data_IF_602789579737
#
_entry.id   IF_602789579737
#
_cell.length_a   1.000
_cell.length_b   1.000
_cell.length_c   1.000
_cell.angle_alpha   90.00
_cell.angle_beta   90.00
_cell.angle_gamma   90.00
#
_symmetry.space_group_name_H-M   'P 1'
#
loop_
_entity.id
_entity.type
_entity.pdbx_description
1 polymer ?
#
# COMPACT_ATOMS: atom_id res chain seq x y z
N UNK A 1 -8.33 -3.56 14.73
CA UNK A 1 -7.37 -3.52 13.46
C UNK A 1 -8.10 -2.51 12.37
N UNK A 2 -9.49 -2.62 12.01
CA UNK A 2 -9.73 -1.71 11.25
C UNK A 2 -9.63 -0.13 11.24
N UNK A 3 -9.60 0.02 12.15
CA UNK A 3 -9.05 2.04 12.59
C UNK A 3 -7.28 1.44 12.51
N UNK A 4 -6.78 0.91 12.64
CA UNK A 4 -5.06 0.61 12.50
C UNK A 4 -4.92 0.27 10.63
N UNK A 5 -5.39 -0.40 9.88
CA UNK A 5 -5.45 -0.54 8.42
C UNK A 5 -6.23 0.93 8.10
N UNK A 6 -7.12 2.11 7.91
CA UNK A 6 -7.45 2.90 8.39
C UNK A 6 -6.36 3.84 8.06
N UNK A 7 -5.74 4.61 9.17
CA UNK A 7 -4.68 4.89 9.47
C UNK A 7 -3.84 5.33 8.67
N UNK A 8 -3.20 4.11 8.69
CA UNK A 8 -2.33 3.76 7.54
C UNK A 8 -2.22 4.01 5.69
N UNK A 9 -3.95 3.74 5.39
CA UNK A 9 -4.26 4.14 4.11
C UNK A 9 -4.72 5.71 4.05
N UNK A 10 -4.53 6.43 5.23
CA UNK A 10 -4.80 7.89 4.97
C UNK A 10 -3.28 8.29 5.01
N UNK A 11 -2.42 7.94 6.15
CA UNK A 11 -1.04 8.31 6.00
C UNK A 11 -0.41 8.52 4.52
N UNK A 12 -0.43 6.81 4.27
CA UNK A 12 -0.27 6.80 2.89
C UNK A 12 -0.57 7.59 1.80
N UNK A 13 -1.58 8.01 1.89
CA UNK A 13 -2.68 8.69 1.04
C UNK A 13 -2.00 10.38 1.16
N UNK A 14 -1.60 10.87 1.92
CA UNK A 14 -0.87 12.04 2.67
C UNK A 14 0.27 12.08 2.05
N UNK A 15 1.06 11.46 2.07
CA UNK A 15 2.47 11.71 1.95
C UNK A 15 2.54 11.20 0.13
N UNK A 16 1.48 10.62 -0.79
CA UNK A 16 1.53 10.88 -1.71
C UNK A 16 0.88 11.51 -2.44
N UNK A 17 0.04 12.41 -1.67
CA UNK A 17 -0.68 13.28 -2.73
C UNK A 17 0.21 14.92 -2.02
N UNK A 18 0.76 15.27 -1.17
CA UNK A 18 1.64 16.34 -0.44
C UNK A 18 3.12 16.54 -1.45
N UNK A 19 3.41 14.95 -1.73
CA UNK A 19 4.77 15.37 -2.50
C UNK A 19 5.04 14.74 -3.68
N UNK A 20 3.96 14.19 -4.43
CA UNK A 20 4.37 13.27 -5.41
C UNK A 20 4.31 14.46 -6.19
N UNK A 21 4.79 13.92 -7.47
CA UNK A 21 4.51 14.87 -9.24
C UNK A 21 2.90 15.28 -9.32
N UNK A 22 2.65 16.29 -9.87
CA UNK A 22 1.36 16.68 -10.57
C UNK A 22 0.95 16.03 -11.40
N UNK A 23 1.31 15.12 -12.05
CA UNK A 23 1.43 14.97 -13.47
C UNK A 23 0.30 13.43 -13.20
N UNK A 24 0.39 13.38 -11.53
CA UNK A 24 -0.16 11.87 -11.33
C UNK A 24 -1.88 11.80 -11.34
N UNK A 25 -2.51 10.76 -11.75
CA UNK A 25 -3.83 10.44 -12.23
C UNK A 25 -4.89 10.71 -11.57
N UNK A 26 -4.46 10.77 -9.86
CA UNK A 26 -4.94 11.15 -8.55
C UNK A 26 -5.83 12.79 -8.99
N UNK A 27 -4.76 13.01 -9.70
CA UNK A 27 -4.98 15.10 -9.26
C UNK A 27 -5.76 15.20 -10.25
N UNK A 28 -5.50 14.78 -11.58
CA UNK A 28 -7.30 14.56 -12.36
C UNK A 28 -8.51 14.18 -11.88
N UNK A 29 -8.45 12.97 -11.26
CA UNK A 29 -9.59 12.33 -10.32
C UNK A 29 -10.18 13.38 -9.65
N UNK A 30 -9.04 14.23 -8.73
CA UNK A 30 -9.62 15.27 -7.57
C UNK A 30 -10.23 16.16 -8.30
N UNK A 31 -9.61 17.15 -9.39
CA UNK A 31 -9.80 18.19 -10.15
C UNK A 31 -11.54 17.72 -10.56
N UNK A 32 -11.81 16.33 -11.25
CA UNK A 32 -13.18 15.93 -11.69
C UNK A 32 -14.44 16.00 -10.25
N UNK A 33 -13.75 15.73 -9.15
CA UNK A 33 -14.85 16.18 -8.15
C UNK A 33 -14.32 17.55 -7.25
N UNK A 34 -13.61 18.50 -8.02
CA UNK A 34 -14.07 19.82 -7.94
C UNK A 34 -12.77 20.37 -6.66
N UNK A 35 -12.45 19.40 -6.55
CA UNK A 35 -10.85 19.62 -5.38
C UNK A 35 -9.57 19.72 -6.21
N UNK A 36 -9.44 20.99 -6.56
CA UNK A 36 -8.09 21.65 -6.89
C UNK A 36 -6.68 21.43 -5.84
N UNK A 37 -6.46 20.31 -5.59
CA UNK A 37 -5.49 19.87 -4.63
C UNK A 37 -4.18 20.32 -5.25
N UNK A 38 -3.77 20.82 -5.70
CA UNK A 38 -2.46 20.81 -6.78
C UNK A 38 -2.54 22.48 -6.18
N UNK A 39 -3.18 23.17 -6.08
CA UNK A 39 -3.32 24.63 -5.40
C UNK A 39 -4.06 24.97 -4.53
N UNK A 40 -3.32 23.80 -3.17
CA UNK A 40 -3.69 24.19 -1.48
C UNK A 40 -2.62 24.95 -1.07
N UNK A 41 -2.32 25.94 -0.40
CA UNK A 41 -1.42 26.41 -0.10
C UNK A 41 -0.50 25.38 0.83
N UNK A 42 -0.86 24.51 1.85
CA UNK A 42 -0.83 23.27 2.07
C UNK A 42 0.65 22.57 1.88
N UNK A 43 -0.27 22.20 0.79
CA UNK A 43 0.56 21.41 -0.26
C UNK A 43 1.43 21.90 -0.84
N UNK A 44 1.45 23.41 -1.12
CA UNK A 44 2.94 24.17 -1.53
C UNK A 44 4.20 24.21 -0.99
N UNK A 45 3.75 24.66 0.56
CA UNK A 45 4.48 24.89 1.19
C UNK A 45 5.30 23.33 1.52
N UNK A 46 4.56 22.34 1.99
CA UNK A 46 5.60 21.11 2.07
C UNK A 46 6.83 20.39 0.53
N UNK A 47 5.67 21.36 -0.83
CA UNK A 47 6.86 20.94 -1.89
C UNK A 47 8.21 21.63 -1.54
N UNK A 48 8.03 22.76 -0.78
CA UNK A 48 9.48 23.12 -0.45
C UNK A 48 10.65 22.58 0.58
N UNK A 49 10.40 21.74 1.30
CA UNK A 49 10.77 20.31 1.69
C UNK A 49 10.86 19.37 1.33
N UNK A 50 10.16 18.72 0.14
CA UNK A 50 10.76 17.56 -0.79
C UNK A 50 12.00 17.24 -0.12
N UNK A 51 13.05 18.23 -1.03
CA UNK A 51 14.34 18.11 -0.72
C UNK A 51 15.50 16.91 0.03
N UNK A 52 14.64 17.48 1.23
CA UNK A 52 15.37 17.06 2.58
C UNK A 52 14.62 16.15 2.93
N UNK A 53 13.91 15.71 2.55
CA UNK A 53 13.16 14.11 2.67
C UNK A 53 13.82 12.94 2.13
N UNK A 54 13.62 11.84 2.12
CA UNK A 54 14.42 10.74 1.60
C UNK A 54 13.45 9.98 0.61
N UNK A 55 14.04 9.94 -0.15
CA UNK A 55 13.25 8.98 -1.41
C UNK A 55 11.94 8.27 -1.42
N UNK A 56 13.05 7.08 -0.32
CA UNK A 56 12.02 5.90 0.00
C UNK A 56 11.02 6.12 0.89
N UNK A 57 10.99 7.52 1.56
CA UNK A 57 9.92 7.80 2.30
C UNK A 57 8.61 8.81 1.35
N UNK A 58 8.88 8.58 -0.21
CA UNK A 58 7.75 9.80 -0.47
C UNK A 58 7.34 8.65 -1.79
N UNK A 59 8.27 7.96 -2.20
CA UNK A 59 8.54 7.34 -3.26
C UNK A 59 7.33 5.67 -2.87
N UNK A 60 8.05 4.94 -2.17
CA UNK A 60 8.30 3.77 -0.98
C UNK A 60 6.91 3.47 -0.29
N UNK A 61 7.12 4.52 0.28
CA UNK A 61 6.51 4.22 1.96
C UNK A 61 4.96 4.32 2.16
N UNK A 62 4.19 5.26 0.67
CA UNK A 62 2.92 5.28 0.58
C UNK A 62 3.01 3.19 0.02
N UNK A 63 3.09 3.50 -0.89
CA UNK A 63 2.88 1.82 -1.21
C UNK A 63 3.25 0.80 -0.66
N UNK A 64 3.69 0.68 0.58
CA UNK A 64 4.02 -0.62 1.55
C UNK A 64 3.03 -0.35 2.32
N UNK A 65 2.38 1.19 2.88
CA UNK A 65 1.48 1.63 3.91
C UNK A 65 0.11 1.26 3.41
N UNK A 66 0.14 0.96 2.11
CA UNK A 66 -1.39 0.74 1.17
C UNK A 66 -1.55 -0.93 1.26
N UNK A 67 -0.77 -1.40 0.84
CA UNK A 67 -0.04 -2.86 1.30
C UNK A 67 -0.52 -3.57 2.56
N UNK A 68 0.02 -2.86 3.67
CA UNK A 68 -0.04 -2.98 5.11
C UNK A 68 -1.86 -2.79 5.22
N UNK A 69 -1.95 -2.09 5.03
CA UNK A 69 -3.57 -1.62 4.97
C UNK A 69 -4.37 -2.51 4.74
N UNK A 70 -4.13 -2.63 3.30
CA UNK A 70 -4.90 -4.00 2.71
C UNK A 70 -5.46 -5.28 3.42
N UNK A 71 -3.67 -5.77 3.60
CA UNK A 71 -3.43 -6.63 4.40
C UNK A 71 -4.43 -6.90 5.81
N UNK A 72 -3.73 -6.02 6.54
CA UNK A 72 -4.70 -5.63 8.28
C UNK A 72 -6.17 -6.01 7.66
N UNK A 73 -6.04 -4.83 6.51
CA UNK A 73 -8.12 -5.25 6.57
C UNK A 73 -8.84 -6.43 6.28
N UNK A 74 -8.15 -7.82 5.38
CA UNK A 74 -7.77 -8.82 4.54
C UNK A 74 -8.32 -9.74 5.91
N UNK A 75 -7.24 -9.80 6.44
CA UNK A 75 -6.73 -10.27 8.21
C UNK A 75 -8.16 -10.20 8.71
N UNK A 76 -8.34 -9.28 8.90
CA UNK A 76 -9.81 -8.54 9.83
C UNK A 76 -11.28 -9.13 9.64
N UNK A 77 -11.07 -8.91 7.73
CA UNK A 77 -12.43 -9.21 7.03
C UNK A 77 -13.26 -10.90 7.41
N UNK A 78 -12.06 -11.75 7.32
CA UNK A 78 -11.76 -13.03 7.40
C UNK A 78 -11.67 -13.38 9.45
N UNK A 79 -11.95 -12.79 10.03
CA UNK A 79 -11.89 -12.83 11.37
C UNK A 79 -10.62 -13.88 11.86
N UNK A 80 -9.68 -13.37 11.39
CA UNK A 80 -8.34 -13.96 11.59
C UNK A 80 -7.64 -15.32 11.66
N UNK A 81 -8.90 -15.83 10.77
CA UNK A 81 -8.78 -17.22 10.02
C UNK A 81 -8.10 -17.77 8.75
N UNK A 82 -7.05 -18.16 8.53
CA UNK A 82 -6.02 -18.11 7.80
C UNK A 82 -6.21 -20.17 6.89
N UNK A 83 -7.06 -19.84 6.16
CA UNK A 83 -7.54 -21.27 4.94
C UNK A 83 -7.11 -20.89 3.41
N UNK A 84 -6.69 -21.97 2.41
CA UNK A 84 -6.97 -21.45 1.49
C UNK A 84 -7.50 -20.43 0.64
N UNK A 85 -8.79 -20.21 1.03
CA UNK A 85 -9.29 -18.96 0.44
C UNK A 85 -9.40 -17.89 0.94
N UNK A 86 -9.38 -17.57 2.27
CA UNK A 86 -8.73 -16.42 3.08
C UNK A 86 -7.37 -15.85 2.51
N UNK A 87 -6.05 -17.07 2.64
CA UNK A 87 -4.94 -16.46 1.98
C UNK A 87 -4.88 -16.45 0.59
N UNK A 88 -5.76 -16.45 -0.48
CA UNK A 88 -5.83 -16.41 -1.85
C UNK A 88 -6.19 -14.80 -1.31
N UNK A 89 -7.00 -14.20 -1.18
CA UNK A 89 -7.09 -12.72 -0.56
C UNK A 89 -6.52 -11.62 0.17
N UNK A 90 -5.69 -12.61 0.83
CA UNK A 90 -4.87 -11.45 1.67
C UNK A 90 -3.78 -11.51 0.66
N UNK A 91 -3.51 -12.60 -0.56
CA UNK A 91 -2.38 -12.16 -0.76
C UNK A 91 -2.22 -11.63 -2.44
N UNK A 92 -3.70 -11.43 -2.98
CA UNK A 92 -3.51 -11.07 -4.02
C UNK A 92 -2.90 -9.66 -4.61
N UNK A 93 -3.35 -8.66 -3.69
CA UNK A 93 -2.97 -7.45 -4.44
C UNK A 93 -1.36 -7.29 -3.51
N UNK A 94 -0.27 -7.60 -2.29
CA UNK A 94 0.72 -7.97 -2.49
C UNK A 94 1.44 -8.64 -3.43
N UNK A 95 1.13 -9.74 -4.02
CA UNK A 95 1.15 -10.47 -5.41
C UNK A 95 1.27 -9.46 -6.42
N UNK A 96 -0.09 -9.15 -6.68
CA UNK A 96 0.28 -7.90 -8.14
C UNK A 96 0.65 -6.97 -7.66
N UNK A 97 1.71 -6.27 -6.72
CA UNK A 97 1.93 -5.33 -6.43
C UNK A 97 3.96 -5.42 -6.68
N UNK A 98 4.22 -6.96 -6.22
CA UNK A 98 5.43 -7.20 -6.42
C UNK A 98 5.99 -7.32 -8.11
N UNK A 99 4.76 -8.23 -8.54
CA UNK A 99 4.59 -8.50 -9.88
C UNK A 99 4.72 -7.26 -10.78
N UNK A 100 3.91 -6.14 -10.63
CA UNK A 100 4.50 -5.72 -10.96
C UNK A 100 5.56 -4.52 -11.11
N UNK A 101 6.47 -5.01 -10.18
CA UNK A 101 7.68 -3.90 -10.26
C UNK A 101 8.71 -5.27 -11.13
N UNK A 102 8.46 -6.12 -10.55
CA UNK A 102 9.01 -7.00 -11.46
C UNK A 102 8.86 -7.21 -13.55
N UNK A 103 7.76 -6.89 -13.56
CA UNK A 103 7.13 -6.31 -14.88
C UNK A 103 7.92 -5.31 -16.03
N UNK A 104 8.13 -4.50 -14.49
CA UNK A 104 9.12 -2.90 -15.16
C UNK A 104 10.20 -3.49 -15.87
N UNK A 105 11.02 -4.50 -15.23
CA UNK A 105 12.71 -4.75 -15.69
C UNK A 105 12.02 -5.61 -17.01
N UNK A 106 10.92 -5.94 -17.39
CA UNK A 106 10.71 -6.75 -19.06
C UNK A 106 10.32 -4.87 -19.49
N UNK A 107 10.28 -3.79 -19.43
CA UNK A 107 9.59 -3.02 -19.99
C UNK A 107 7.89 -3.38 -20.71
N UNK A 108 7.48 -4.37 -19.54
CA UNK A 108 6.07 -4.14 -19.93
C UNK A 108 4.85 -3.35 -19.52
N UNK A 109 5.41 -3.27 -18.12
CA UNK A 109 4.67 -2.10 -17.31
C UNK A 109 5.76 -1.33 -16.89
N UNK A 110 4.89 0.30 -17.50
CA UNK A 110 5.49 1.51 -17.40
C UNK A 110 5.69 1.89 -15.52
N UNK A 111 7.32 1.85 -15.42
CA UNK A 111 7.92 2.44 -14.00
C UNK A 111 9.35 2.00 -14.37
N UNK A 112 9.88 2.05 -12.86
CA UNK A 112 11.56 2.38 -13.09
C UNK A 112 11.44 0.71 -11.98
N UNK A 113 12.28 -0.35 -12.02
CA UNK A 113 12.06 -1.11 -10.95
C UNK A 113 12.85 -0.57 -10.05
N UNK A 114 12.33 0.01 -8.66
CA UNK A 114 13.37 -0.04 -7.64
C UNK A 114 13.16 -1.08 -6.38
N UNK A 115 14.11 -1.56 -5.84
CA UNK A 115 14.53 -2.93 -4.94
C UNK A 115 13.64 -2.49 -3.47
N UNK A 116 13.62 -0.99 -3.22
CA UNK A 116 13.29 -0.30 -2.53
C UNK A 116 11.79 -0.40 -2.46
N UNK A 117 11.10 -0.11 -3.30
CA UNK A 117 9.48 -0.28 -3.88
C UNK A 117 9.08 -1.78 -3.38
N UNK A 118 9.90 -3.03 -3.66
CA UNK A 118 10.01 -4.23 -3.52
C UNK A 118 9.94 -4.74 -1.98
N UNK A 119 11.02 -4.03 -1.48
CA UNK A 119 10.90 -4.12 0.23
C UNK A 119 10.01 -3.46 1.09
N UNK A 120 9.59 -2.68 0.68
CA UNK A 120 7.98 -1.81 1.07
C UNK A 120 7.06 -2.83 1.05
N UNK A 121 6.53 -3.29 -0.40
CA UNK A 121 5.63 -4.13 -0.45
C UNK A 121 5.59 -5.93 0.04
N UNK A 122 7.00 -5.99 0.51
CA UNK A 122 7.44 -7.05 1.51
C UNK A 122 7.45 -7.23 2.80
N UNK A 123 7.58 -6.05 3.85
CA UNK A 123 7.21 -5.93 4.69
C UNK A 123 5.52 -5.34 4.58
N UNK A 124 4.60 -4.71 3.66
CA UNK A 124 3.67 -4.07 3.81
C UNK A 124 2.39 -5.69 4.06
N UNK A 125 3.49 -6.55 3.52
CA UNK A 125 2.63 -8.05 3.57
C UNK A 125 3.18 -8.60 4.93
N UNK A 126 4.37 -8.65 5.28
CA UNK A 126 4.59 -9.47 6.54
C UNK A 126 4.46 -8.98 7.76
N UNK A 127 4.58 -7.72 8.15
CA UNK A 127 4.39 -7.14 8.84
C UNK A 127 3.12 -7.25 9.86
N UNK A 128 1.73 -7.23 9.50
CA UNK A 128 0.31 -8.14 9.84
C UNK A 128 0.21 -8.86 10.24
N UNK A 129 1.02 -10.13 9.41
CA UNK A 129 1.28 -11.52 10.54
C UNK A 129 1.77 -11.61 11.78
N UNK A 130 3.36 -10.81 11.68
CA UNK A 130 3.73 -10.69 12.88
C UNK A 130 3.27 -9.74 14.53
N UNK A 131 1.88 -8.86 13.55
CA UNK A 131 1.45 -7.78 14.41
C UNK A 131 -0.04 -8.88 15.30
N UNK A 132 -0.02 -9.37 14.34
CA UNK A 132 -1.37 -9.96 14.73
C UNK A 132 -1.13 -11.46 14.97
N UNK A 133 0.04 -12.16 15.32
CA UNK A 133 0.25 -13.43 15.45
C UNK A 133 -0.50 -14.20 15.76
N UNK A 134 -0.62 -13.70 17.37
CA UNK A 134 -1.82 -14.46 18.96
C UNK A 134 -2.95 -14.64 18.18
N UNK A 135 -3.95 -13.64 17.36
CA UNK A 135 -4.90 -13.97 16.86
C UNK A 135 -5.39 -14.95 15.76
N UNK A 136 -4.11 -15.14 14.66
CA UNK A 136 -4.75 -15.75 13.62
C UNK A 136 -4.93 -17.29 14.61
N UNK A 137 -5.59 -17.78 13.56
CA UNK A 137 -6.17 -19.48 13.77
C UNK A 137 -5.88 -19.93 11.99
N UNK A 138 -4.90 -20.60 12.04
CA UNK A 138 -4.72 -21.65 10.90
C UNK A 138 -5.27 -22.99 10.46
N UNK A 139 -5.89 -23.16 9.50
CA UNK A 139 -7.31 -23.92 9.12
C UNK A 139 -7.18 -24.25 7.74
N UNK A 140 -5.72 -24.50 7.10
CA UNK A 140 -5.11 -25.38 6.15
C UNK A 140 -5.95 -27.11 5.38
N UNK A 141 -5.79 -27.82 6.78
CA UNK A 141 -6.67 -28.99 6.42
C UNK A 141 -7.60 -28.99 7.56
N UNK A 142 -8.75 -28.86 6.58
CA UNK A 142 -9.95 -29.59 7.12
C UNK A 142 -10.29 -31.07 5.82
N UNK A 143 -9.54 -32.21 6.17
CA UNK A 143 -10.33 -33.60 5.72
C UNK A 143 -11.94 -33.29 6.01
N UNK A 144 -12.03 -32.73 4.80
CA UNK A 144 -13.60 -33.21 3.87
C UNK A 144 -13.94 -34.45 4.78
N UNK A 145 -14.59 -34.93 5.87
CA UNK A 145 -15.09 -35.97 6.34
C UNK A 145 -16.73 -36.23 5.51
#
# INVERSE_FOLDING_TARGET
>A
MFLISLIALIFGTFIYLLFRVSTLKVFSWLNYLGIDFLNFKFRIEMLKYTSNIPKWFIFSLPDGLWVFSYVTLMISVWNFIINKQSFLWICIIPIIAIFSEIFQIFQIVSGTFDIIDLLFYLLGLILPFILFKKQLNYKFFNYEQ
#
